data_IF_364505510182
#
_entry.id   IF_364505510182
#
_cell.length_a   1.000
_cell.length_b   1.000
_cell.length_c   1.000
_cell.angle_alpha   90.00
_cell.angle_beta   90.00
_cell.angle_gamma   90.00
#
_symmetry.space_group_name_H-M   'P 1'
#
loop_
_entity.id
_entity.type
_entity.pdbx_description
1 polymer ?
#
# COMPACT_ATOMS: atom_id res chain seq x y z
N UNK A 1 1.33 17.16 -0.97
CA UNK A 1 0.44 16.52 -1.53
C UNK A 1 -0.92 17.40 -2.50
N UNK A 2 -0.88 17.26 -3.86
CA UNK A 2 -1.87 18.33 -4.26
C UNK A 2 -3.48 17.33 -4.46
N UNK A 3 -3.94 18.05 -3.34
CA UNK A 3 -5.44 17.62 -2.91
C UNK A 3 -6.14 17.76 -4.17
N UNK A 4 -6.72 17.30 -4.90
CA UNK A 4 -7.64 17.41 -6.09
C UNK A 4 -9.03 18.07 -5.43
N UNK A 5 -9.79 18.85 -5.39
CA UNK A 5 -11.11 19.21 -4.79
C UNK A 5 -11.85 19.33 -6.27
N UNK A 6 -12.53 18.44 -6.81
CA UNK A 6 -14.16 18.57 -7.66
C UNK A 6 -13.91 18.71 -8.87
N UNK A 7 -14.58 17.99 -9.24
CA UNK A 7 -14.97 17.89 -10.48
C UNK A 7 -15.87 19.31 -11.72
N UNK A 8 -14.74 20.18 -11.70
CA UNK A 8 -15.37 21.61 -11.87
C UNK A 8 -14.51 22.17 -12.96
N UNK A 9 -13.23 22.30 -13.19
CA UNK A 9 -12.72 23.32 -14.07
C UNK A 9 -11.64 22.29 -14.93
N UNK A 10 -11.67 22.23 -16.19
CA UNK A 10 -11.56 21.72 -17.25
C UNK A 10 -9.67 22.53 -17.28
N UNK A 11 -9.58 22.81 -16.45
CA UNK A 11 -8.01 24.12 -16.89
C UNK A 11 -6.75 22.57 -16.27
N UNK A 12 -6.07 22.89 -16.91
CA UNK A 12 -4.93 22.11 -17.42
C UNK A 12 -3.80 22.50 -16.01
N UNK A 13 -3.76 21.59 -15.36
CA UNK A 13 -3.10 21.64 -13.62
C UNK A 13 -1.80 21.62 -14.17
N UNK A 14 -0.88 22.02 -13.81
CA UNK A 14 0.53 21.66 -13.83
C UNK A 14 1.32 21.37 -13.10
N UNK A 15 1.57 20.43 -12.30
CA UNK A 15 2.36 20.27 -11.03
C UNK A 15 3.96 20.93 -11.48
N UNK A 16 4.25 21.86 -11.05
CA UNK A 16 6.12 21.75 -10.86
C UNK A 16 7.02 21.14 -9.77
N UNK A 17 7.90 20.20 -10.21
CA UNK A 17 8.69 19.52 -9.88
C UNK A 17 9.94 20.44 -9.64
N UNK A 18 10.48 20.37 -8.05
CA UNK A 18 11.47 21.49 -8.06
C UNK A 18 12.72 20.57 -7.38
N UNK A 19 14.15 20.97 -7.57
CA UNK A 19 15.31 20.46 -6.84
C UNK A 19 15.44 21.34 -5.53
N UNK A 20 15.23 22.34 -5.73
CA UNK A 20 15.50 23.38 -4.72
C UNK A 20 13.77 23.78 -4.09
N UNK A 21 13.97 23.91 -2.63
CA UNK A 21 13.16 24.70 -1.94
C UNK A 21 12.57 26.06 -2.25
N UNK A 22 11.77 26.49 -3.17
CA UNK A 22 11.45 27.92 -3.49
C UNK A 22 11.52 28.74 -2.03
N UNK A 23 12.69 29.66 -1.91
CA UNK A 23 12.51 30.40 -0.76
C UNK A 23 11.81 30.94 -1.05
N UNK A 24 10.52 31.39 -0.12
CA UNK A 24 9.81 32.60 0.57
C UNK A 24 8.15 32.61 -0.46
N UNK A 25 7.16 32.68 -0.18
CA UNK A 25 6.23 33.48 -0.69
C UNK A 25 5.81 33.12 -2.30
N UNK A 26 5.60 31.95 -3.01
CA UNK A 26 4.87 31.70 -3.71
C UNK A 26 3.68 30.65 -3.19
N UNK A 27 2.80 31.24 -2.70
CA UNK A 27 1.39 30.53 -2.42
C UNK A 27 0.89 29.65 -3.21
N UNK A 28 1.51 28.88 -4.61
CA UNK A 28 1.37 28.33 -5.56
C UNK A 28 1.08 26.76 -4.57
N UNK A 29 -0.20 26.46 -4.66
CA UNK A 29 -0.39 24.34 -5.08
C UNK A 29 0.07 23.84 -5.50
N UNK A 30 0.82 24.19 -6.45
CA UNK A 30 1.20 23.23 -7.74
C UNK A 30 2.41 23.05 -7.34
N UNK A 31 3.41 22.86 -6.51
CA UNK A 31 5.02 23.09 -7.00
C UNK A 31 5.09 21.54 -5.31
N UNK A 32 5.86 20.43 -6.13
CA UNK A 32 6.12 19.22 -6.20
C UNK A 32 8.11 19.44 -5.27
N UNK A 33 8.40 19.44 -4.22
CA UNK A 33 9.68 19.53 -3.81
C UNK A 33 10.25 17.82 -3.81
N UNK A 34 11.38 18.13 -4.75
CA UNK A 34 12.18 16.99 -4.56
C UNK A 34 13.41 16.96 -4.43
N UNK A 35 13.93 17.03 -2.76
CA UNK A 35 15.35 16.99 -2.24
C UNK A 35 16.29 16.35 -3.23
N UNK A 36 17.49 17.16 -3.40
CA UNK A 36 18.20 16.72 -3.84
C UNK A 36 18.90 15.12 -3.15
N UNK A 37 19.00 14.31 -3.51
CA UNK A 37 19.46 13.27 -2.38
C UNK A 37 20.84 12.37 -3.26
N UNK A 38 21.84 13.17 -3.06
CA UNK A 38 23.27 12.82 -3.92
C UNK A 38 22.98 12.85 -5.02
N UNK A 39 23.79 12.42 -6.21
CA UNK A 39 23.92 12.15 -7.52
C UNK A 39 22.88 10.57 -7.56
N UNK A 40 21.60 10.66 -7.01
CA UNK A 40 20.59 9.85 -7.55
C UNK A 40 19.70 10.12 -8.29
N UNK A 41 18.59 9.01 -9.11
CA UNK A 41 18.22 9.33 -9.42
C UNK A 41 16.69 9.73 -9.14
N UNK A 42 15.70 10.44 -8.88
CA UNK A 42 14.53 10.70 -8.14
C UNK A 42 13.12 9.88 -8.94
N UNK A 43 12.55 9.25 -8.62
CA UNK A 43 11.25 8.75 -8.93
C UNK A 43 10.29 9.52 -9.02
N UNK A 44 9.24 9.59 -9.76
CA UNK A 44 7.68 10.26 -9.52
C UNK A 44 6.97 9.50 -9.85
N UNK A 45 6.03 9.08 -9.10
CA UNK A 45 5.25 7.99 -9.03
C UNK A 45 3.61 8.77 -9.04
N UNK A 46 2.71 8.48 -10.28
CA UNK A 46 1.22 8.36 -10.45
C UNK A 46 0.86 7.76 -10.10
N UNK A 47 -0.16 7.99 -8.77
CA UNK A 47 -1.17 6.76 -8.57
C UNK A 47 -2.36 6.99 -8.59
N UNK A 48 -2.85 5.98 -9.47
CA UNK A 48 -4.52 6.21 -9.63
C UNK A 48 -5.16 4.82 -8.85
N UNK A 49 -5.73 4.91 -7.58
CA UNK A 49 -6.21 4.16 -6.93
C UNK A 49 -7.61 3.19 -6.92
N UNK A 50 -8.35 4.11 -7.72
CA UNK A 50 -9.77 3.25 -8.26
C UNK A 50 -10.25 4.54 -9.11
N UNK A 51 -10.46 4.31 -10.40
CA UNK A 51 -11.19 4.98 -10.94
C UNK A 51 -12.56 4.48 -10.51
N UNK A 52 -13.71 5.55 -11.66
CA UNK A 52 -15.01 5.22 -11.02
C UNK A 52 -15.41 4.15 -12.08
N UNK A 53 -16.70 3.87 -11.63
CA UNK A 53 -17.02 2.67 -13.00
C UNK A 53 -17.56 2.98 -13.95
N UNK A 54 -17.36 2.23 -15.02
CA UNK A 54 -17.29 2.99 -16.15
C UNK A 54 -16.22 4.03 -16.94
N UNK A 55 -15.71 4.11 -16.47
CA UNK A 55 -14.52 5.42 -17.01
C UNK A 55 -13.60 4.23 -16.88
N UNK A 56 -12.32 4.78 -17.66
CA UNK A 56 -11.50 4.32 -17.96
C UNK A 56 -10.43 4.10 -17.14
N UNK A 57 -9.33 3.39 -16.91
CA UNK A 57 -8.35 3.18 -15.69
C UNK A 57 -7.86 4.26 -15.61
N UNK A 58 -7.49 5.65 -16.10
CA UNK A 58 -6.90 7.22 -15.76
C UNK A 58 -7.63 7.45 -15.52
N UNK A 59 -9.55 7.51 -15.03
CA UNK A 59 -10.30 8.12 -14.78
C UNK A 59 -10.61 9.35 -15.34
N UNK A 60 -11.28 8.98 -16.84
CA UNK A 60 -11.02 9.98 -17.42
C UNK A 60 -9.96 11.02 -17.57
N UNK A 61 -9.11 11.41 -17.19
CA UNK A 61 -8.47 12.39 -16.64
C UNK A 61 -7.07 12.40 -17.59
N UNK A 62 -7.00 11.17 -17.99
CA UNK A 62 -5.32 10.76 -19.16
C UNK A 62 -4.39 10.87 -18.01
N UNK A 63 -3.47 10.47 -18.51
CA UNK A 63 -2.36 10.54 -17.97
C UNK A 63 -1.40 11.71 -18.25
N UNK A 64 -0.72 11.93 -17.31
CA UNK A 64 0.06 13.57 -16.73
C UNK A 64 0.86 13.39 -17.78
N UNK A 65 1.23 14.36 -18.82
CA UNK A 65 2.74 14.84 -20.42
C UNK A 65 3.72 15.02 -19.15
N UNK A 66 5.14 14.42 -19.29
CA UNK A 66 6.00 14.90 -18.15
C UNK A 66 6.45 16.50 -19.27
N UNK A 67 6.86 17.79 -19.09
CA UNK A 67 7.50 18.60 -19.60
C UNK A 67 9.03 18.58 -18.19
N UNK A 68 9.92 18.36 -19.32
CA UNK A 68 11.57 18.72 -19.11
C UNK A 68 11.74 20.46 -19.08
N UNK A 69 12.04 21.02 -18.44
CA UNK A 69 12.85 22.52 -18.34
C UNK A 69 14.47 22.36 -17.91
N UNK A 70 15.34 22.46 -19.05
CA UNK A 70 16.49 22.90 -18.95
C UNK A 70 16.82 24.14 -17.86
N UNK A 71 18.14 24.12 -17.55
CA UNK A 71 18.71 25.19 -16.94
C UNK A 71 18.51 26.50 -18.10
N UNK A 72 19.14 26.39 -19.20
CA UNK A 72 18.61 27.52 -20.06
C UNK A 72 17.34 27.94 -20.89
N UNK A 73 16.41 27.08 -20.18
CA UNK A 73 14.49 27.13 -20.46
C UNK A 73 13.80 26.32 -21.45
N UNK A 74 14.89 26.06 -22.09
CA UNK A 74 14.55 24.61 -23.12
C UNK A 74 13.37 23.70 -22.88
N UNK A 75 12.32 23.54 -23.20
CA UNK A 75 11.22 22.90 -23.07
C UNK A 75 11.67 21.93 -23.83
N UNK A 76 11.34 20.43 -23.13
CA UNK A 76 11.41 18.99 -24.10
C UNK A 76 10.11 18.16 -23.63
N UNK A 77 9.45 17.93 -24.79
CA UNK A 77 8.35 17.09 -24.26
C UNK A 77 8.53 15.49 -24.91
N UNK A 78 8.13 14.47 -24.79
CA UNK A 78 7.78 13.03 -25.12
C UNK A 78 9.21 12.52 -25.32
N UNK A 79 8.82 12.18 -26.57
CA UNK A 79 10.48 10.98 -26.90
C UNK A 79 12.13 11.91 -26.32
N UNK A 80 11.75 13.18 -26.55
CA UNK A 80 13.29 13.86 -26.31
C UNK A 80 13.25 13.82 -24.68
N UNK A 81 12.00 14.07 -24.06
CA UNK A 81 12.37 14.25 -22.39
C UNK A 81 12.20 12.35 -21.69
N UNK A 82 12.26 11.38 -22.58
CA UNK A 82 12.38 10.51 -22.33
C UNK A 82 14.54 9.80 -22.61
N UNK A 83 14.33 10.37 -23.49
CA UNK A 83 15.37 10.13 -24.27
C UNK A 83 16.59 10.79 -23.22
N UNK A 84 16.28 11.89 -22.37
CA UNK A 84 17.42 12.52 -21.85
C UNK A 84 17.46 11.96 -20.14
N UNK A 85 15.91 11.65 -20.12
CA UNK A 85 15.28 10.97 -18.43
C UNK A 85 16.25 9.83 -18.73
N UNK A 86 16.38 9.19 -19.93
CA UNK A 86 16.53 7.90 -19.61
C UNK A 86 18.26 7.34 -19.14
N UNK A 87 18.01 6.69 -18.16
CA UNK A 87 19.20 6.15 -17.48
C UNK A 87 19.86 4.87 -18.12
N UNK A 88 20.73 5.02 -18.73
CA UNK A 88 21.59 4.02 -19.20
C UNK A 88 21.30 2.08 -18.62
N UNK A 89 21.00 2.78 -17.08
CA UNK A 89 20.75 1.75 -15.98
C UNK A 89 19.06 1.32 -15.70
N UNK A 90 18.41 0.17 -15.93
CA UNK A 90 17.20 -0.31 -15.26
C UNK A 90 17.78 0.26 -13.55
N UNK A 91 16.44 0.52 -12.74
CA UNK A 91 16.33 0.45 -11.81
C UNK A 91 16.48 -1.64 -10.88
N UNK A 92 17.49 -1.91 -10.79
CA UNK A 92 17.66 -3.29 -10.27
C UNK A 92 17.30 -3.07 -8.56
N UNK A 93 15.90 -4.01 -8.53
CA UNK A 93 15.81 -4.16 -7.03
C UNK A 93 16.53 -5.95 -7.09
N UNK A 94 17.69 -5.41 -5.74
CA UNK A 94 17.87 -6.86 -5.82
C UNK A 94 18.00 -7.33 -4.40
N UNK A 95 18.03 -8.58 -3.94
CA UNK A 95 18.22 -8.69 -2.63
C UNK A 95 19.51 -8.08 -1.56
N UNK A 96 20.11 -7.56 -2.41
CA UNK A 96 21.48 -6.40 -1.54
C UNK A 96 20.45 -5.53 -1.34
N UNK A 97 19.97 -5.28 -1.86
CA UNK A 97 19.11 -3.91 -1.55
C UNK A 97 18.18 -4.34 -0.20
N UNK A 98 18.11 -5.16 0.09
CA UNK A 98 17.50 -5.72 1.48
C UNK A 98 18.70 -5.53 2.72
N UNK A 99 19.65 -5.92 1.98
CA UNK A 99 20.97 -6.13 3.50
C UNK A 99 20.89 -7.63 3.89
N UNK A 100 20.02 -8.38 3.21
CA UNK A 100 20.21 -9.85 3.23
C UNK A 100 20.65 -10.64 2.62
N UNK A 101 21.69 -11.67 2.22
CA UNK A 101 22.11 -12.47 1.39
C UNK A 101 20.58 -13.59 0.99
N UNK A 102 20.51 -14.31 -0.15
CA UNK A 102 19.60 -15.38 0.36
C UNK A 102 19.59 -16.67 0.78
N UNK A 103 20.70 -17.30 1.82
CA UNK A 103 20.88 -18.00 2.03
C UNK A 103 20.68 -17.90 3.63
N UNK A 104 20.76 -16.30 4.37
CA UNK A 104 20.50 -16.08 5.46
C UNK A 104 19.33 -15.67 5.46
N UNK A 105 18.20 -15.14 4.41
CA UNK A 105 16.67 -15.33 4.13
C UNK A 105 16.49 -16.92 5.07
N UNK A 106 16.47 -17.79 3.58
CA UNK A 106 16.40 -19.13 4.03
C UNK A 106 16.31 -19.64 5.32
N UNK A 107 17.95 -19.37 6.11
CA UNK A 107 17.85 -19.16 7.18
C UNK A 107 17.04 -19.03 8.44
N UNK A 108 16.55 -17.72 8.22
CA UNK A 108 15.67 -16.89 9.04
C UNK A 108 14.49 -17.16 8.95
N UNK A 109 13.36 -17.69 8.03
CA UNK A 109 12.09 -18.10 7.52
C UNK A 109 12.24 -20.02 7.84
N UNK A 110 13.30 -20.45 7.98
CA UNK A 110 13.46 -21.98 8.68
C UNK A 110 13.70 -22.20 9.55
N UNK A 111 13.50 -21.12 11.40
CA UNK A 111 13.95 -21.40 12.51
C UNK A 111 12.93 -22.53 12.86
N UNK A 112 13.93 -23.36 12.89
CA UNK A 112 13.34 -24.99 13.54
C UNK A 112 12.82 -24.90 15.20
N UNK A 113 13.62 -24.05 15.71
CA UNK A 113 13.18 -23.41 16.99
C UNK A 113 11.90 -22.82 17.35
N UNK A 114 11.45 -21.47 16.07
CA UNK A 114 10.14 -21.13 16.38
C UNK A 114 9.54 -20.99 15.05
N UNK A 115 8.62 -22.44 14.91
CA UNK A 115 8.27 -22.48 14.00
C UNK A 115 6.84 -22.08 13.38
N UNK A 116 5.65 -21.82 15.10
CA UNK A 116 4.75 -21.33 15.63
C UNK A 116 4.59 -19.76 15.17
N UNK A 117 6.09 -18.97 15.48
CA UNK A 117 6.18 -17.69 15.22
C UNK A 117 7.07 -16.83 14.00
N UNK A 118 6.89 -17.81 12.94
CA UNK A 118 8.32 -17.26 12.23
C UNK A 118 8.02 -17.96 10.45
N UNK A 119 7.99 -17.19 9.58
CA UNK A 119 7.64 -15.40 9.49
C UNK A 119 6.46 -15.50 10.07
N UNK A 120 5.52 -16.41 9.67
CA UNK A 120 4.18 -16.05 10.42
C UNK A 120 3.72 -16.65 11.49
N UNK A 121 3.13 -16.09 12.08
CA UNK A 121 2.13 -16.17 13.47
C UNK A 121 1.13 -16.83 13.79
N UNK A 122 1.57 -17.90 14.98
CA UNK A 122 0.07 -18.49 15.30
C UNK A 122 0.06 -18.08 16.20
N UNK A 123 -1.50 -17.25 17.08
CA UNK A 123 -2.53 -16.79 15.83
C UNK A 123 -1.84 -15.62 15.12
N UNK A 124 -2.22 -15.49 14.15
CA UNK A 124 -1.72 -14.27 13.14
C UNK A 124 -1.63 -12.65 13.93
N UNK A 125 -0.59 -12.11 13.51
CA UNK A 125 -0.51 -10.99 14.12
C UNK A 125 -0.52 -9.82 13.09
N UNK A 126 -0.89 -8.35 13.33
CA UNK A 126 -0.89 -6.88 12.60
C UNK A 126 0.35 -6.84 13.14
N UNK A 127 1.35 -6.11 12.02
CA UNK A 127 2.37 -5.34 12.33
C UNK A 127 2.34 -3.76 11.37
N UNK A 128 2.53 -2.30 11.50
CA UNK A 128 2.55 -1.12 11.17
C UNK A 128 3.85 -1.45 10.03
N UNK A 129 4.04 -0.80 9.14
CA UNK A 129 4.43 -0.46 7.90
C UNK A 129 5.66 0.16 8.98
N UNK A 130 6.97 -0.70 8.68
CA UNK A 130 8.20 -0.06 9.78
C UNK A 130 8.81 0.17 8.33
N UNK A 131 10.27 0.91 8.90
CA UNK A 131 11.04 1.00 7.66
C UNK A 131 11.69 0.10 7.88
N UNK A 132 12.78 0.29 6.90
CA UNK A 132 13.40 -0.87 5.83
C UNK A 132 14.09 -1.65 6.63
N UNK A 133 14.71 -0.89 7.35
CA UNK A 133 16.39 -1.58 8.09
C UNK A 133 14.97 -2.22 9.35
N UNK A 134 13.77 -1.75 10.22
CA UNK A 134 13.15 -2.96 11.60
C UNK A 134 12.37 -4.15 10.04
N UNK A 135 12.11 -3.86 8.65
CA UNK A 135 10.80 -4.93 8.46
C UNK A 135 12.31 -6.37 8.59
N UNK A 136 13.16 -6.75 8.56
CA UNK A 136 14.30 -7.37 9.32
C UNK A 136 13.35 -7.82 10.43
N UNK A 137 12.87 -7.20 10.81
CA UNK A 137 12.43 -7.19 12.39
C UNK A 137 11.80 -8.64 12.69
N UNK A 138 10.65 -8.51 11.44
CA UNK A 138 9.31 -9.17 11.28
C UNK A 138 9.67 -10.54 10.79
N UNK A 139 10.77 -10.59 10.29
CA UNK A 139 11.41 -12.19 9.76
C UNK A 139 12.25 -12.82 10.85
N UNK A 140 12.80 -12.26 11.45
CA UNK A 140 13.56 -12.76 12.72
C UNK A 140 12.89 -12.40 14.27
N UNK A 141 11.50 -12.39 14.07
CA UNK A 141 10.82 -11.99 15.52
C UNK A 141 11.44 -11.35 16.54
N UNK A 142 12.70 -10.50 15.56
CA UNK A 142 13.11 -9.33 16.60
C UNK A 142 12.68 -7.87 16.41
N UNK A 143 11.42 -8.11 16.49
CA UNK A 143 11.54 -6.17 16.44
C UNK A 143 11.56 -5.49 17.41
N UNK A 144 12.42 -4.34 17.03
CA UNK A 144 12.23 -3.72 18.19
C UNK A 144 10.83 -2.94 18.07
N UNK A 145 10.64 -2.88 19.34
CA UNK A 145 9.24 -2.25 19.97
C UNK A 145 9.46 -0.43 19.51
N UNK A 146 10.12 0.13 19.68
CA UNK A 146 10.59 1.72 18.92
C UNK A 146 11.25 1.90 17.77
N UNK A 147 10.63 0.98 16.92
CA UNK A 147 10.91 0.73 15.75
C UNK A 147 9.84 2.02 15.22
N UNK A 148 10.75 3.23 14.16
CA UNK A 148 9.93 4.15 13.34
C UNK A 148 9.18 3.50 12.78
N UNK A 149 7.82 4.18 12.74
CA UNK A 149 7.37 3.75 11.69
C UNK A 149 7.41 4.57 10.01
N UNK A 150 6.97 3.68 9.35
CA UNK A 150 7.55 4.48 7.63
C UNK A 150 6.70 4.89 7.31
N UNK A 151 6.82 6.00 6.56
CA UNK A 151 5.75 7.47 6.41
C UNK A 151 5.11 6.81 4.91
N UNK A 152 4.13 6.07 4.74
CA UNK A 152 4.02 5.55 3.49
C UNK A 152 4.37 4.51 2.78
N UNK A 153 5.33 3.74 3.21
CA UNK A 153 5.92 2.83 2.37
C UNK A 153 7.03 2.73 1.75
N UNK A 154 7.60 2.06 0.96
CA UNK A 154 8.60 2.44 0.24
C UNK A 154 9.20 3.79 -0.83
N UNK A 155 7.70 4.40 -1.39
CA UNK A 155 7.61 5.45 -1.81
C UNK A 155 6.33 6.13 -0.69
N UNK A 156 7.24 7.30 -0.09
CA UNK A 156 6.58 8.14 1.00
C UNK A 156 5.75 8.22 0.29
N UNK A 157 3.99 8.44 1.05
CA UNK A 157 2.89 8.93 0.72
C UNK A 157 2.24 9.06 1.86
N UNK A 158 2.11 10.43 2.57
CA UNK A 158 1.21 10.52 3.57
C UNK A 158 0.14 10.05 3.99
N UNK A 159 -0.73 10.37 2.63
CA UNK A 159 -2.55 10.05 2.90
C UNK A 159 -2.37 8.98 2.79
N UNK A 160 -1.70 7.63 2.76
CA UNK A 160 -1.12 6.44 2.69
C UNK A 160 -0.93 5.65 3.40
N UNK A 161 -1.36 4.63 4.55
CA UNK A 161 -0.58 4.32 5.45
C UNK A 161 -1.15 2.45 5.45
N UNK A 162 -0.25 1.33 6.04
CA UNK A 162 -0.57 0.06 5.76
C UNK A 162 -0.30 -0.26 7.49
N UNK A 163 -1.13 -1.25 7.33
CA UNK A 163 -0.60 -2.95 8.33
C UNK A 163 -0.78 -3.80 7.51
N UNK A 164 0.31 -4.72 8.20
CA UNK A 164 0.12 -6.34 7.50
C UNK A 164 0.63 -7.52 8.25
N UNK A 165 0.06 -8.34 7.95
CA UNK A 165 0.25 -9.76 8.50
C UNK A 165 0.63 -10.66 7.60
N UNK A 166 1.72 -11.91 7.97
CA UNK A 166 2.42 -13.04 7.46
C UNK A 166 1.53 -13.95 7.98
N UNK A 167 1.01 -15.05 6.68
CA UNK A 167 -0.03 -16.19 6.61
C UNK A 167 1.19 -17.00 6.08
N UNK A 168 0.95 -18.56 6.94
CA UNK A 168 1.39 -19.41 6.48
C UNK A 168 0.11 -20.47 6.58
N UNK A 169 0.20 -21.28 5.23
CA UNK A 169 -0.98 -22.38 5.08
C UNK A 169 -0.83 -23.64 6.06
N UNK A 170 0.43 -23.66 6.57
CA UNK A 170 1.11 -24.28 7.63
C UNK A 170 0.11 -24.37 8.79
N UNK A 171 -0.57 -23.51 8.91
CA UNK A 171 -1.28 -22.82 10.38
C UNK A 171 -2.65 -23.10 9.67
N UNK A 172 -3.16 -23.27 8.18
CA UNK A 172 -4.81 -23.30 8.12
C UNK A 172 -4.85 -22.79 6.59
N UNK A 173 -5.53 -23.76 5.80
CA UNK A 173 -5.56 -23.37 4.24
C UNK A 173 -6.58 -22.49 4.12
N UNK A 174 -7.20 -21.81 5.01
CA UNK A 174 -8.17 -20.59 5.28
C UNK A 174 -7.91 -19.74 6.47
N UNK A 175 -7.85 -19.00 5.96
CA UNK A 175 -7.56 -17.88 7.34
C UNK A 175 -8.94 -16.47 6.76
N UNK A 176 -9.24 -16.54 7.98
CA UNK A 176 -10.51 -15.50 8.52
C UNK A 176 -10.36 -14.60 8.95
N UNK A 177 -10.76 -13.07 7.88
CA UNK A 177 -9.87 -11.63 8.76
C UNK A 177 -11.80 -11.34 9.15
N UNK A 178 -11.77 -10.97 10.41
CA UNK A 178 -12.99 -10.08 10.45
C UNK A 178 -12.98 -8.77 11.07
N UNK A 179 -13.49 -7.63 10.94
CA UNK A 179 -13.07 -6.26 11.22
C UNK A 179 -14.58 -5.26 11.19
N UNK A 180 -14.63 -4.33 11.45
CA UNK A 180 -15.89 -3.42 11.57
C UNK A 180 -14.79 -2.47 10.35
N UNK A 181 -15.94 -2.08 9.29
CA UNK A 181 -15.34 -1.70 7.73
C UNK A 181 -15.65 -0.19 8.47
N UNK A 182 -14.43 0.99 8.13
CA UNK A 182 -14.45 2.07 8.36
C UNK A 182 -15.41 2.39 7.18
N UNK A 183 -16.21 3.76 7.42
CA UNK A 183 -17.33 4.11 6.15
C UNK A 183 -16.37 4.92 5.20
N UNK A 184 -16.70 4.45 4.16
CA UNK A 184 -16.36 5.95 2.69
C UNK A 184 -17.55 6.12 2.03
N UNK A 185 -17.21 7.00 0.94
CA UNK A 185 -17.74 7.69 0.08
C UNK A 185 -18.02 6.81 -1.10
N UNK A 186 -19.10 6.02 -1.18
CA UNK A 186 -18.65 5.24 -2.75
C UNK A 186 -18.83 5.69 -3.77
N UNK A 187 -17.45 6.35 -4.17
CA UNK A 187 -17.39 7.00 -5.27
C UNK A 187 -17.27 6.22 -6.54
N UNK A 188 -16.73 5.00 -6.45
CA UNK A 188 -16.81 4.06 -7.19
C UNK A 188 -18.01 3.78 -8.06
N UNK A 189 -19.33 3.56 -6.96
CA UNK A 189 -20.84 3.42 -7.66
C UNK A 189 -21.44 4.97 -7.88
N UNK A 190 -20.23 6.34 -8.60
CA UNK A 190 -20.90 7.02 -8.36
C UNK A 190 -21.85 8.52 -8.00
N UNK A 191 -21.50 7.86 -5.98
CA UNK A 191 -21.99 8.63 -4.74
C UNK A 191 -20.38 9.88 -4.69
N UNK A 192 -21.16 11.11 -4.49
CA UNK A 192 -20.04 12.14 -4.42
C UNK A 192 -19.21 12.25 -3.17
N UNK A 193 -18.14 12.56 -3.46
CA UNK A 193 -17.14 12.53 -2.51
C UNK A 193 -17.02 13.84 -1.51
N UNK A 194 -17.85 14.10 -1.52
CA UNK A 194 -17.93 15.40 -0.86
C UNK A 194 -18.86 14.51 0.75
N UNK A 195 -19.20 13.52 0.84
CA UNK A 195 -19.72 12.61 2.10
C UNK A 195 -19.01 12.68 2.95
N UNK A 196 -18.96 12.92 3.95
CA UNK A 196 -18.73 12.56 5.52
C UNK A 196 -18.29 10.90 5.51
N UNK A 197 -16.96 10.89 6.07
CA UNK A 197 -17.03 9.68 5.93
C UNK A 197 -14.97 8.99 6.87
N UNK A 198 -15.08 7.71 7.22
CA UNK A 198 -13.74 7.46 7.91
C UNK A 198 -12.56 7.84 7.75
N UNK A 199 -12.51 6.97 6.35
CA UNK A 199 -11.32 7.52 4.94
C UNK A 199 -12.02 7.28 4.04
N UNK A 200 -11.06 8.00 2.47
CA UNK A 200 -11.88 7.92 1.56
C UNK A 200 -11.77 6.78 0.79
N UNK A 201 -10.80 5.80 1.37
CA UNK A 201 -10.20 4.16 0.62
C UNK A 201 -9.95 3.24 1.53
N UNK A 202 -10.08 2.46 1.63
CA UNK A 202 -10.01 0.86 2.20
C UNK A 202 -9.62 -0.19 1.15
N UNK A 203 -8.58 -0.75 1.48
CA UNK A 203 -8.37 -2.24 1.05
C UNK A 203 -7.56 -2.87 1.72
N UNK A 204 -7.55 -4.37 1.41
CA UNK A 204 -6.91 -5.34 1.73
C UNK A 204 -6.72 -6.25 0.51
N UNK A 205 -4.86 -6.63 0.73
CA UNK A 205 -4.63 -6.83 -0.53
C UNK A 205 -3.67 -8.14 0.08
N UNK A 206 -3.53 -9.15 -0.85
CA UNK A 206 -2.48 -10.51 -0.52
C UNK A 206 -1.45 -10.08 -1.87
N UNK A 207 -0.48 -10.25 -1.45
CA UNK A 207 0.76 -10.21 -1.50
C UNK A 207 1.97 -11.34 -1.41
N UNK A 208 2.94 -11.52 -2.85
CA UNK A 208 3.63 -12.79 -2.73
C UNK A 208 4.57 -12.77 -1.47
N UNK A 209 5.23 -11.37 -1.14
CA UNK A 209 6.51 -11.11 -0.68
C UNK A 209 7.30 -9.40 -0.25
N UNK A 210 7.98 -8.88 0.76
CA UNK A 210 8.54 -7.83 0.65
C UNK A 210 9.97 -7.73 -0.25
N UNK A 211 9.90 -8.92 -0.95
CA UNK A 211 10.76 -8.48 -1.53
C UNK A 211 10.33 -8.49 -2.89
N UNK A 212 9.81 -9.20 -3.48
CA UNK A 212 9.19 -8.65 -4.91
C UNK A 212 8.22 -7.53 -4.94
N UNK A 213 7.72 -7.17 -3.53
CA UNK A 213 6.36 -6.36 -3.35
C UNK A 213 5.16 -7.20 -4.58
N UNK A 214 5.10 -7.87 -5.21
CA UNK A 214 4.21 -8.11 -6.25
C UNK A 214 2.57 -8.41 -5.54
N UNK A 215 1.80 -7.68 -5.98
CA UNK A 215 0.41 -7.57 -5.29
C UNK A 215 -0.29 -9.46 -5.75
N UNK A 216 -0.96 -10.12 -5.77
CA UNK A 216 -1.20 -11.03 -6.24
C UNK A 216 -2.81 -10.71 -6.73
N UNK A 217 -3.31 -10.10 -5.45
CA UNK A 217 -5.09 -9.63 -6.15
C UNK A 217 -5.23 -8.43 -4.52
N UNK A 218 -6.11 -7.71 -4.90
CA UNK A 218 -7.00 -6.70 -3.93
C UNK A 218 -8.76 -6.57 -3.71
N UNK A 219 -9.22 -6.67 -2.46
CA UNK A 219 -10.62 -5.81 -2.17
C UNK A 219 -10.76 -4.52 -1.92
N UNK A 220 -11.50 -4.35 -2.70
CA UNK A 220 -11.61 -2.36 -2.17
C UNK A 220 -12.98 -2.86 -1.36
N UNK A 221 -13.22 -1.07 -0.63
CA UNK A 221 -14.17 -1.13 0.45
C UNK A 221 -15.56 -0.90 -0.42
N UNK A 222 -15.70 -0.89 -1.63
CA UNK A 222 -17.11 -1.57 -2.12
C UNK A 222 -17.28 -2.82 -2.91
N UNK A 223 -16.37 -3.56 -2.70
CA UNK A 223 -16.25 -5.13 -3.38
C UNK A 223 -16.50 -5.38 -2.27
N UNK A 224 -16.51 -5.14 -0.88
CA UNK A 224 -16.51 -6.03 0.52
C UNK A 224 -17.98 -6.23 0.71
N UNK A 225 -18.71 -7.43 1.26
CA UNK A 225 -20.39 -7.15 1.99
C UNK A 225 -19.81 -6.79 3.33
N UNK A 226 -20.76 -6.10 3.80
CA UNK A 226 -20.63 -5.29 5.32
C UNK A 226 -22.29 -5.89 6.19
N UNK A 227 -21.79 -6.38 6.84
CA UNK A 227 -23.28 -6.69 7.74
C UNK A 227 -23.76 -5.64 8.41
N UNK A 228 -25.15 -5.94 8.62
CA UNK A 228 -26.08 -5.10 9.61
C UNK A 228 -24.84 -4.18 10.93
N UNK A 229 -23.98 -4.81 11.78
CA UNK A 229 -23.67 -4.07 12.45
C UNK A 229 -22.40 -3.81 12.33
N UNK A 230 -22.09 -3.45 11.00
CA UNK A 230 -21.39 -2.41 10.45
C UNK A 230 -19.47 -3.60 10.03
N UNK A 231 -19.78 -4.85 10.02
CA UNK A 231 -18.62 -5.70 10.18
C UNK A 231 -18.53 -6.42 8.47
N UNK A 232 -17.34 -6.67 7.91
CA UNK A 232 -16.52 -7.64 7.20
C UNK A 232 -16.46 -8.47 7.54
N UNK A 233 -16.70 -9.64 6.56
CA UNK A 233 -15.73 -11.16 6.30
C UNK A 233 -15.30 -11.34 5.56
N UNK A 234 -13.78 -11.70 5.27
CA UNK A 234 -12.90 -12.14 4.18
C UNK A 234 -12.25 -13.60 4.22
N UNK A 235 -12.44 -14.47 3.31
CA UNK A 235 -12.08 -15.48 3.77
C UNK A 235 -10.81 -15.26 2.61
N UNK A 236 -9.71 -15.75 2.90
CA UNK A 236 -8.43 -15.65 2.15
C UNK A 236 -7.81 -17.07 2.50
N UNK A 237 -7.76 -17.53 1.23
CA UNK A 237 -7.19 -18.92 0.68
C UNK A 237 -6.47 -18.87 -1.01
N UNK A 238 -5.91 -20.45 -1.30
CA UNK A 238 -5.81 -20.63 -2.70
C UNK A 238 -7.21 -20.74 -3.00
N UNK A 239 -7.08 -20.90 -4.39
CA UNK A 239 -8.59 -20.74 -5.33
C UNK A 239 -9.35 -22.80 -4.94
N UNK A 240 -8.31 -23.22 -4.46
CA UNK A 240 -8.76 -24.87 -4.32
C UNK A 240 -9.31 -25.54 -2.96
N UNK A 241 -8.73 -23.96 -2.00
CA UNK A 241 -9.11 -24.29 -0.93
C UNK A 241 -10.17 -23.38 -0.60
N UNK A 242 -10.42 -22.59 -1.23
CA UNK A 242 -11.94 -21.85 -1.55
C UNK A 242 -13.11 -22.04 -0.35
N UNK A 243 -13.66 -21.69 0.45
CA UNK A 243 -14.64 -22.08 1.11
C UNK A 243 -15.91 -22.30 0.44
N UNK A 244 -16.94 -22.64 -0.11
CA UNK A 244 -18.23 -22.91 -1.05
C UNK A 244 -18.61 -21.34 -0.79
N UNK A 245 -19.16 -21.11 0.88
CA UNK A 245 -19.74 -19.88 1.13
C UNK A 245 -19.19 -18.54 1.17
N UNK A 246 -17.78 -18.41 0.95
CA UNK A 246 -17.04 -17.63 0.27
C UNK A 246 -17.29 -16.63 -1.05
N UNK A 247 -18.55 -16.09 -0.74
CA UNK A 247 -18.87 -15.61 -1.82
C UNK A 247 -20.23 -14.50 -1.02
N UNK A 248 -20.43 -13.35 -2.11
CA UNK A 248 -20.92 -12.07 -1.25
C UNK A 248 -22.37 -12.26 -0.85
N UNK A 249 -23.55 -13.11 -1.65
CA UNK A 249 -24.43 -13.65 -1.54
C UNK A 249 -24.53 -13.79 0.06
N UNK A 250 -23.55 -14.65 0.49
CA UNK A 250 -23.32 -15.33 2.32
C UNK A 250 -23.02 -13.93 3.19
N UNK A 251 -22.45 -12.86 2.47
CA UNK A 251 -22.06 -11.71 3.24
C UNK A 251 -20.04 -12.36 3.42
N UNK A 252 -19.52 -13.09 2.68
CA UNK A 252 -18.11 -13.07 3.55
C UNK A 252 -17.52 -12.68 1.32
N UNK A 253 -16.18 -11.89 1.53
CA UNK A 253 -15.61 -11.76 0.34
C UNK A 253 -14.69 -12.83 0.37
N UNK A 254 -13.77 -12.82 -0.69
CA UNK A 254 -12.87 -13.80 -0.39
C UNK A 254 -11.51 -12.89 -1.75
N UNK A 255 -10.42 -13.65 -1.25
CA UNK A 255 -9.20 -12.64 -1.08
C UNK A 255 -8.33 -14.18 -1.61
N UNK A 256 -8.23 -14.25 -2.78
CA UNK A 256 -7.32 -15.45 -3.06
C UNK A 256 -5.82 -15.16 -2.73
N UNK A 257 -4.73 -15.70 -2.15
CA UNK A 257 -3.42 -15.77 -2.23
C UNK A 257 -2.69 -16.51 -3.41
N UNK A 258 -1.54 -16.28 -3.83
CA UNK A 258 -1.01 -16.47 -4.75
C UNK A 258 -0.32 -18.37 -4.67
N UNK A 259 -0.31 -19.05 -5.86
CA UNK A 259 0.07 -20.36 -5.86
C UNK A 259 1.43 -20.54 -5.42
N UNK A 260 2.48 -19.75 -5.65
CA UNK A 260 3.55 -20.16 -5.59
C UNK A 260 4.19 -19.06 -4.32
N UNK A 261 3.12 -19.01 -3.44
CA UNK A 261 3.78 -18.40 -2.19
C UNK A 261 4.18 -16.99 -1.62
N UNK A 262 5.13 -17.09 -1.07
CA UNK A 262 6.27 -15.38 -1.37
C UNK A 262 7.27 -15.19 -2.81
N UNK A 263 7.06 -16.76 -3.82
CA UNK A 263 7.22 -16.05 -5.24
C UNK A 263 8.99 -16.15 -5.25
N UNK A 264 9.51 -17.34 -4.25
CA UNK A 264 10.85 -17.38 -3.64
C UNK A 264 11.01 -18.61 -3.50
N UNK A 265 11.13 -19.16 -1.89
CA UNK A 265 11.44 -19.59 -1.15
C UNK A 265 10.23 -20.67 -0.56
N UNK A 266 9.03 -20.37 0.07
CA UNK A 266 8.13 -20.89 0.81
C UNK A 266 6.80 -20.32 -0.19
N UNK A 267 5.83 -21.52 -0.59
CA UNK A 267 4.79 -21.89 -1.50
C UNK A 267 3.88 -21.49 -0.40
N UNK A 268 3.71 -21.57 0.57
CA UNK A 268 2.44 -21.66 1.43
C UNK A 268 2.57 -20.04 2.22
N UNK A 269 3.50 -19.37 1.76
CA UNK A 269 3.74 -17.87 2.79
C UNK A 269 2.76 -17.10 1.61
N UNK A 270 2.15 -16.04 2.71
CA UNK A 270 1.48 -15.13 1.71
C UNK A 270 1.57 -13.82 2.95
N UNK A 271 1.30 -13.05 2.26
CA UNK A 271 1.36 -11.79 3.24
C UNK A 271 0.00 -10.56 2.72
N UNK A 272 -0.81 -10.34 3.74
CA UNK A 272 -1.73 -9.36 3.44
C UNK A 272 -1.77 -8.05 4.16
N UNK A 273 -2.05 -7.42 3.37
CA UNK A 273 -1.55 -5.72 3.37
C UNK A 273 -2.91 -4.86 3.88
N UNK A 274 -3.72 -4.24 4.41
CA UNK A 274 -4.93 -3.49 4.78
C UNK A 274 -3.89 -2.20 4.74
N UNK A 275 -4.68 -1.13 4.13
CA UNK A 275 -4.60 0.12 3.85
C UNK A 275 -5.74 0.78 3.94
N UNK A 276 -5.33 2.02 4.80
CA UNK A 276 -6.16 3.23 5.08
C UNK A 276 -5.47 4.53 4.27
N UNK A 277 -6.74 4.97 3.25
CA UNK A 277 -6.23 6.30 2.17
C UNK A 277 -6.68 7.57 2.77
N UNK A 278 -6.49 8.48 2.97
CA UNK A 278 -7.33 9.95 3.36
C UNK A 278 -8.44 9.63 4.47
N UNK A 279 -7.61 9.23 6.15
CA UNK A 279 -8.64 9.45 6.55
C UNK A 279 -9.20 10.63 7.22
N UNK A 280 -10.64 10.96 8.05
CA UNK A 280 -11.12 12.46 8.33
C UNK A 280 -10.15 12.45 9.45
N UNK A 281 -9.76 13.83 9.82
CA UNK A 281 -8.70 14.24 11.13
C UNK A 281 -9.63 13.65 12.32
N UNK A 282 -11.11 13.63 12.19
CA UNK A 282 -11.63 12.94 13.78
C UNK A 282 -12.07 11.71 13.69
N UNK A 283 -11.40 10.97 12.71
CA UNK A 283 -11.15 9.39 12.43
C UNK A 283 -10.08 8.51 13.78
N UNK A 284 -10.16 8.41 14.46
CA UNK A 284 -9.18 7.96 16.19
C UNK A 284 -8.86 6.55 15.99
N UNK A 285 -9.29 6.03 14.84
CA UNK A 285 -9.04 4.05 14.81
C UNK A 285 -8.39 4.37 13.36
N UNK A 286 -7.56 5.20 12.86
CA UNK A 286 -7.15 5.23 11.32
C UNK A 286 -5.73 4.61 11.73
N UNK A 287 -4.93 3.85 10.58
CA UNK A 287 -3.63 3.24 10.49
C UNK A 287 -2.54 4.54 10.61
N UNK A 288 -3.48 5.59 9.95
CA UNK A 288 -2.06 7.39 10.50
C UNK A 288 -2.28 7.29 11.43
N UNK A 289 -2.82 7.17 12.50
CA UNK A 289 -3.10 7.40 13.94
C UNK A 289 -2.19 6.26 15.25
N UNK A 290 -1.65 4.93 14.29
CA UNK A 290 -0.54 4.46 15.00
C UNK A 290 0.46 4.81 15.04
N UNK A 291 1.52 5.21 15.79
CA UNK A 291 2.76 5.92 15.46
C UNK A 291 3.77 4.53 15.61
N UNK A 292 3.11 3.87 16.57
CA UNK A 292 4.00 2.38 17.44
C UNK A 292 3.33 1.36 17.35
N UNK A 293 4.37 0.15 16.81
CA UNK A 293 3.47 -1.61 17.36
C UNK A 293 2.72 -1.76 18.11
N UNK A 294 3.54 -1.30 19.78
CA UNK A 294 2.62 -1.71 20.78
C UNK A 294 1.36 -0.86 20.53
N UNK A 295 0.59 0.25 19.92
CA UNK A 295 -0.36 0.99 20.43
C UNK A 295 -1.39 0.06 19.07
N UNK A 296 -0.95 -0.47 18.34
CA UNK A 296 -1.89 -0.78 16.97
C UNK A 296 -3.24 -1.54 17.31
N UNK A 297 -2.81 -2.30 18.18
CA UNK A 297 -4.20 -3.03 19.09
C UNK A 297 -5.10 -2.18 19.32
N UNK A 298 -4.74 -1.22 20.04
CA UNK A 298 -5.38 -0.19 21.21
C UNK A 298 -6.10 1.07 19.92
N UNK A 299 -5.69 1.34 18.96
CA UNK A 299 -6.01 2.39 18.18
C UNK A 299 -6.75 1.82 16.84
N UNK A 300 -6.47 0.75 16.55
CA UNK A 300 -7.37 0.37 15.72
C UNK A 300 -8.51 -0.19 16.36
N UNK A 301 -8.55 -0.79 17.42
CA UNK A 301 -9.84 -1.84 18.04
C UNK A 301 -10.61 -2.83 16.99
N UNK A 302 -11.68 -2.49 16.69
CA UNK A 302 -12.58 -3.69 16.07
C UNK A 302 -12.13 -3.10 14.83
N UNK A 303 -11.55 -2.91 14.23
CA UNK A 303 -10.97 -1.86 12.95
C UNK A 303 -9.83 -3.11 12.02
N UNK A 304 -9.64 -3.74 12.86
CA UNK A 304 -8.15 -4.64 12.68
C UNK A 304 -8.97 -5.98 12.53
#
# INVERSE_FOLDING_TARGET
VVRSRGLGDVYKRQINVLNENPTTSQNNDNYLYTPEYRKRQQLIVYRIYLPDQNIDITGGAKLPQPVLTLSNGTKLRGKQTCEILNTSQPLQVSFDALGIPPNEYRRLISQPDKPDTWPAHNPPKWFIQLDRKSLIGMYTGKIDPNAPRSEGGFYPNLDNQYIRSILNRKHGKVLIVRGKAPTTAKTYSGTSSTEESNVRYWSLCSNQSFVNTRVNDCLFDEEVPIDKNGFYTIAISRVEDRPRNAVNECGIAWLPMADDGDGMFDDDVTIIQFRHLLPADNFEHSIQKVERQDQLRKVMGPYM
#
